data_IF_038009234233
#
_entry.id   IF_038009234233
#
_cell.length_a   1.000
_cell.length_b   1.000
_cell.length_c   1.000
_cell.angle_alpha   90.00
_cell.angle_beta   90.00
_cell.angle_gamma   90.00
#
_symmetry.space_group_name_H-M   'P 1'
#
loop_
_entity.id
_entity.type
_entity.pdbx_description
1 polymer ?
#
# COMPACT_ATOMS: atom_id res chain seq x y z
N UNK A 1 13.50 6.04 20.51
CA UNK A 1 14.30 5.66 19.43
C UNK A 1 13.46 6.20 18.31
N UNK A 2 14.23 6.79 17.11
CA UNK A 2 13.53 6.97 15.92
C UNK A 2 13.16 6.11 14.87
N UNK A 3 12.01 5.78 14.79
CA UNK A 3 11.38 5.30 13.36
C UNK A 3 11.68 5.84 12.21
N UNK A 4 12.89 5.52 11.62
CA UNK A 4 12.31 5.72 9.84
C UNK A 4 11.37 5.71 9.19
N UNK A 5 10.60 6.29 9.26
CA UNK A 5 9.38 5.72 8.20
C UNK A 5 8.62 7.04 7.36
N UNK A 6 8.04 6.80 6.96
CA UNK A 6 6.97 8.01 6.23
C UNK A 6 5.27 7.42 6.21
N UNK A 7 4.28 8.10 6.37
CA UNK A 7 3.06 8.06 6.12
C UNK A 7 2.90 8.91 4.51
N UNK A 8 1.84 7.95 3.62
CA UNK A 8 1.39 8.94 2.92
C UNK A 8 -0.28 8.31 2.12
N UNK A 9 -0.93 8.92 1.67
CA UNK A 9 -2.17 8.11 0.64
C UNK A 9 -1.65 7.87 -0.16
N UNK A 10 -2.00 6.25 -0.74
CA UNK A 10 -1.51 5.90 -2.34
C UNK A 10 -2.44 4.88 -3.23
N UNK A 11 -2.42 5.02 -3.93
CA UNK A 11 -2.85 4.05 -4.93
C UNK A 11 -1.95 2.73 -4.93
N UNK A 12 -2.73 1.48 -4.77
CA UNK A 12 -1.88 0.31 -5.00
C UNK A 12 -1.96 0.34 -6.70
N UNK A 13 -0.73 0.16 -7.27
CA UNK A 13 -0.59 0.44 -8.71
C UNK A 13 -0.44 -1.15 -9.19
N UNK A 14 0.37 -1.92 -8.28
CA UNK A 14 0.00 -3.36 -8.48
C UNK A 14 1.05 -4.26 -7.46
N UNK A 15 0.66 -5.72 -7.43
CA UNK A 15 1.43 -6.10 -6.38
C UNK A 15 1.81 -7.37 -6.78
N UNK A 16 2.88 -8.12 -6.94
CA UNK A 16 3.17 -9.45 -6.99
C UNK A 16 4.09 -10.08 -5.85
N UNK A 17 3.86 -11.55 -6.17
CA UNK A 17 4.38 -12.31 -5.23
C UNK A 17 6.60 -12.11 -5.45
N UNK A 18 6.74 -12.16 -3.89
CA UNK A 18 7.87 -11.75 -3.71
C UNK A 18 8.12 -12.54 -2.62
N UNK A 19 9.09 -13.96 -3.08
CA UNK A 19 9.71 -14.81 -2.17
C UNK A 19 8.73 -15.76 -1.38
N UNK A 20 8.94 -15.91 -0.21
CA UNK A 20 7.56 -17.39 -0.40
C UNK A 20 6.10 -16.58 0.37
N UNK A 21 6.65 -15.68 1.27
CA UNK A 21 5.23 -14.86 1.45
C UNK A 21 5.24 -13.86 1.42
N UNK A 22 5.46 -13.17 0.71
CA UNK A 22 5.47 -11.60 0.88
C UNK A 22 5.24 -10.91 -0.72
N UNK A 23 4.64 -10.00 -0.57
CA UNK A 23 4.52 -9.27 -1.82
C UNK A 23 5.33 -7.75 -2.34
N UNK A 24 5.63 -8.07 -3.26
CA UNK A 24 6.40 -6.20 -4.28
C UNK A 24 4.78 -5.75 -4.13
N UNK A 25 4.97 -4.73 -4.03
CA UNK A 25 3.77 -3.77 -4.10
C UNK A 25 4.21 -2.54 -4.57
N UNK A 26 3.62 -1.86 -5.43
CA UNK A 26 4.08 -0.78 -6.72
C UNK A 26 2.79 0.43 -6.08
N UNK A 27 3.64 1.40 -5.31
CA UNK A 27 2.06 2.30 -4.86
C UNK A 27 1.99 3.57 -5.59
N UNK A 28 0.98 4.18 -6.15
CA UNK A 28 1.50 5.72 -6.45
C UNK A 28 1.48 6.70 -5.54
N UNK A 29 2.28 7.07 -4.69
CA UNK A 29 1.42 8.11 -3.53
C UNK A 29 1.42 9.73 -3.34
N UNK A 30 0.89 10.02 -2.33
CA UNK A 30 0.31 11.56 -2.53
C UNK A 30 1.71 12.27 -2.13
N UNK A 31 2.58 11.60 -1.44
CA UNK A 31 3.67 12.28 -1.05
C UNK A 31 4.78 12.67 -1.43
N UNK A 32 5.22 10.94 -2.06
CA UNK A 32 6.74 10.43 -2.46
C UNK A 32 6.59 10.29 -4.19
N UNK A 33 5.38 10.35 -4.43
CA UNK A 33 5.14 9.55 -5.73
C UNK A 33 5.57 7.73 -5.97
N UNK A 34 6.06 7.55 -6.78
CA UNK A 34 6.18 6.04 -6.96
C UNK A 34 6.36 5.23 -5.90
N UNK A 35 6.29 4.39 -5.09
CA UNK A 35 7.01 3.93 -4.03
C UNK A 35 7.13 2.49 -4.52
N UNK A 36 7.83 1.48 -4.11
CA UNK A 36 7.90 0.11 -4.39
C UNK A 36 8.53 -0.37 -3.26
N UNK A 37 7.15 -1.35 -2.30
CA UNK A 37 7.60 -2.05 -0.78
C UNK A 37 7.87 -3.31 -1.01
N UNK A 38 8.17 -3.74 -0.39
CA UNK A 38 7.88 -4.78 0.39
C UNK A 38 6.81 -5.26 1.42
N UNK A 39 5.24 -5.85 1.33
CA UNK A 39 4.71 -6.25 2.42
C UNK A 39 5.44 -7.77 3.01
N UNK A 40 5.74 -7.92 3.95
CA UNK A 40 6.32 -9.20 4.39
C UNK A 40 5.66 -10.04 5.23
N UNK A 41 5.04 -11.32 4.42
CA UNK A 41 4.32 -12.21 5.01
C UNK A 41 2.81 -11.82 4.61
N UNK A 42 2.83 -11.00 3.82
CA UNK A 42 1.38 -10.85 3.02
C UNK A 42 0.53 -11.77 2.52
N UNK A 43 1.25 -12.61 2.08
CA UNK A 43 0.67 -14.40 1.62
C UNK A 43 0.03 -14.82 2.65
N UNK A 44 0.28 -14.51 4.19
CA UNK A 44 -0.09 -15.37 4.86
C UNK A 44 -1.24 -15.34 5.62
N UNK A 45 -2.04 -16.15 5.99
CA UNK A 45 -3.71 -16.15 6.37
C UNK A 45 -3.80 -15.41 7.22
N UNK A 46 -3.18 -14.93 8.16
CA UNK A 46 -2.72 -13.79 8.98
C UNK A 46 -2.48 -12.53 9.03
N UNK A 47 -2.07 -11.99 7.49
CA UNK A 47 -1.40 -11.19 7.54
C UNK A 47 -2.15 -9.55 7.40
N UNK A 48 -1.32 -8.93 7.86
CA UNK A 48 -2.10 -7.83 7.92
C UNK A 48 -2.45 -6.81 6.20
N UNK A 49 -1.59 -7.72 5.54
CA UNK A 49 -1.96 -6.88 4.36
C UNK A 49 -2.40 -7.57 3.63
N UNK A 50 -3.60 -8.38 4.00
CA UNK A 50 -4.60 -9.26 2.78
C UNK A 50 -5.33 -7.90 2.18
N UNK A 51 -5.79 -7.32 2.57
CA UNK A 51 -6.69 -5.92 1.77
C UNK A 51 -5.47 -5.54 0.79
N UNK A 52 -4.26 -5.59 0.17
CA UNK A 52 -3.61 -5.38 -0.88
C UNK A 52 -3.83 -6.57 -2.22
N UNK A 53 -5.12 -6.74 -2.26
CA UNK A 53 -5.50 -7.68 -3.22
C UNK A 53 -6.09 -7.24 -4.64
N UNK A 54 -6.33 -5.96 -4.61
CA UNK A 54 -7.11 -4.86 -5.61
C UNK A 54 -6.00 -3.90 -5.98
N UNK A 55 -5.81 -3.76 -7.59
CA UNK A 55 -5.32 -2.78 -7.82
C UNK A 55 -5.77 -1.77 -7.69
N UNK A 56 -5.71 -0.20 -7.89
CA UNK A 56 -6.37 0.69 -8.11
C UNK A 56 -7.19 1.14 -6.82
N UNK A 57 -7.23 0.41 -5.56
CA UNK A 57 -7.60 0.73 -4.52
C UNK A 57 -6.76 1.80 -3.40
N UNK A 58 -7.41 2.60 -2.78
CA UNK A 58 -6.57 3.79 -2.43
C UNK A 58 -6.58 3.42 -0.37
N UNK A 59 -4.97 3.55 -0.20
CA UNK A 59 -4.42 3.14 1.17
C UNK A 59 -3.93 4.40 1.61
N UNK A 60 -4.09 4.06 2.72
CA UNK A 60 -3.11 4.92 3.95
C UNK A 60 -1.82 4.37 4.09
N UNK A 61 -0.54 4.31 3.42
CA UNK A 61 0.24 3.67 3.69
C UNK A 61 1.73 4.04 4.73
N UNK A 62 2.22 2.98 5.81
CA UNK A 62 3.66 3.48 5.70
C UNK A 62 4.55 2.81 5.44
N UNK A 63 5.93 3.16 5.14
CA UNK A 63 7.19 2.27 4.83
C UNK A 63 8.27 2.83 5.58
N UNK A 64 9.49 2.13 4.97
CA UNK A 64 10.30 2.49 5.78
C UNK A 64 11.45 1.52 5.21
N UNK A 65 13.15 2.33 5.08
CA UNK A 65 14.35 2.39 4.53
C UNK A 65 14.37 3.31 3.60
N UNK A 66 15.73 3.13 3.52
CA UNK A 66 16.83 4.04 2.71
C UNK A 66 16.72 4.21 1.22
N UNK A 67 16.40 2.97 0.96
CA UNK A 67 16.99 2.09 -0.61
C UNK A 67 15.38 2.38 -1.33
N UNK A 68 15.52 2.04 -2.69
CA UNK A 68 14.50 2.11 -3.83
C UNK A 68 13.40 1.54 -3.14
N UNK A 69 13.40 0.28 -2.68
CA UNK A 69 12.97 -0.60 -2.55
C UNK A 69 12.63 -0.51 -1.04
N UNK A 70 11.17 -0.05 -0.35
CA UNK A 70 10.82 -0.35 0.83
C UNK A 70 10.57 -1.19 1.86
N UNK A 71 10.52 -0.71 2.69
CA UNK A 71 9.48 -2.27 3.87
C UNK A 71 8.37 -1.34 4.15
N UNK A 72 7.18 -1.89 3.59
CA UNK A 72 5.69 -1.63 3.92
C UNK A 72 5.43 -1.99 5.44
N UNK A 73 4.89 -1.28 6.10
CA UNK A 73 5.29 -1.16 7.74
C UNK A 73 3.40 -1.36 8.13
N UNK A 74 2.82 -0.73 7.24
CA UNK A 74 1.39 -0.38 7.68
C UNK A 74 0.39 -0.26 6.40
N UNK A 75 -0.43 -0.52 6.20
CA UNK A 75 -1.88 -0.39 5.31
C UNK A 75 -2.75 -0.46 5.48
N UNK A 76 -3.32 0.81 5.52
CA UNK A 76 -4.75 0.55 5.74
C UNK A 76 -5.70 1.15 4.97
N UNK A 77 -7.07 0.55 4.37
CA UNK A 77 -7.75 0.85 3.86
C UNK A 77 -8.66 2.14 3.88
N UNK A 78 -8.33 3.32 2.81
CA UNK A 78 -9.09 4.43 3.61
C UNK A 78 -10.42 4.83 1.81
N UNK A 79 -10.77 3.72 1.43
CA UNK A 79 -11.99 3.41 1.02
C UNK A 79 -13.13 3.22 2.03
N UNK A 80 -14.45 4.07 1.81
CA UNK A 80 -15.55 3.85 2.13
C UNK A 80 -16.31 3.74 1.65
N UNK A 81 -17.92 3.69 2.60
CA UNK A 81 -18.85 4.02 1.61
C UNK A 81 -19.12 4.98 0.97
N UNK A 82 -18.92 6.49 1.66
CA UNK A 82 -19.16 7.47 0.72
C UNK A 82 -18.31 7.95 -0.77
N UNK A 83 -17.50 7.54 -0.27
CA UNK A 83 -16.67 6.98 -1.76
C UNK A 83 -17.13 6.65 -2.54
N UNK A 84 -17.49 5.09 -2.17
CA UNK A 84 -17.68 4.25 -3.21
C UNK A 84 -19.35 4.85 -4.03
N UNK A 85 -19.52 5.65 -3.34
CA UNK A 85 -21.40 6.26 -3.99
C UNK A 85 -20.83 7.00 -4.51
N UNK A 86 -20.49 8.64 -4.08
CA UNK A 86 -20.47 9.76 -4.03
C UNK A 86 -19.48 10.15 -4.83
N UNK A 87 -17.94 9.54 -4.43
CA UNK A 87 -16.71 10.37 -4.70
C UNK A 87 -15.81 9.42 -5.62
N UNK A 88 -16.47 7.64 -5.63
CA UNK A 88 -15.37 7.17 -6.29
C UNK A 88 -14.96 7.06 -7.66
N UNK A 89 -16.21 7.77 -8.33
CA UNK A 89 -15.52 8.19 -9.47
C UNK A 89 -14.80 9.33 -10.00
N UNK A 90 -14.93 10.45 -8.85
CA UNK A 90 -13.56 11.50 -8.78
C UNK A 90 -12.17 10.66 -9.12
N UNK A 91 -12.24 9.14 -8.32
CA UNK A 91 -10.95 8.47 -8.39
C UNK A 91 -10.62 8.24 -9.57
N UNK A 92 -11.15 7.91 -10.07
CA UNK A 92 -11.39 7.03 -10.99
C UNK A 92 -10.64 7.90 -12.63
N UNK A 93 -10.80 9.36 -12.78
CA UNK A 93 -10.33 10.08 -13.04
C UNK A 93 -9.06 11.07 -12.94
#
# INVERSE_FOLDING_TARGET
>A
MKLNYKESDAFLLHATKFKETSLLCVFFSKEFGKVSAIAKGARSKKSKFQVLTVPGALFKIAFSGKNELKTLTSCESLETLDIKRDNFKIYLY
#
